data_IF_452319267893
#
_entry.id   IF_452319267893
#
_cell.length_a   1.000
_cell.length_b   1.000
_cell.length_c   1.000
_cell.angle_alpha   90.00
_cell.angle_beta   90.00
_cell.angle_gamma   90.00
#
_symmetry.space_group_name_H-M   'P 1'
#
loop_
_entity.id
_entity.type
_entity.pdbx_description
1 polymer ?
#
# COMPACT_ATOMS: atom_id res chain seq x y z
N UNK A 1 1.91 13.13 -0.59
CA UNK A 1 0.45 12.29 -0.92
C UNK A 1 -0.12 13.35 -1.92
N UNK A 2 -0.51 14.44 -2.08
CA UNK A 2 -0.86 15.29 -3.46
C UNK A 2 -0.60 14.70 -5.02
N UNK A 3 0.66 14.32 -5.12
CA UNK A 3 1.53 14.23 -6.32
C UNK A 3 1.65 12.69 -6.59
N UNK A 4 1.17 11.87 -5.64
CA UNK A 4 0.95 10.61 -5.65
C UNK A 4 -0.59 10.38 -6.36
N UNK A 5 -1.34 11.21 -5.86
CA UNK A 5 -2.99 11.04 -6.04
C UNK A 5 -3.36 11.77 -7.33
N UNK A 6 -2.73 12.62 -8.06
CA UNK A 6 -2.81 13.31 -9.28
C UNK A 6 -1.51 12.19 -10.46
N UNK A 7 -1.46 11.76 -10.08
CA UNK A 7 -0.41 10.75 -10.97
C UNK A 7 -1.32 9.50 -10.98
N UNK A 8 -1.64 8.55 -9.89
CA UNK A 8 -2.79 7.49 -10.00
C UNK A 8 -3.87 7.91 -10.74
N UNK A 9 -4.57 8.82 -10.58
CA UNK A 9 -6.23 8.95 -11.67
C UNK A 9 -5.61 8.95 -12.85
N UNK A 10 -4.30 9.55 -13.11
CA UNK A 10 -3.40 9.53 -14.68
C UNK A 10 -3.39 8.75 -15.27
N UNK A 11 -2.79 8.08 -14.61
CA UNK A 11 -2.43 6.39 -14.80
C UNK A 11 -3.70 5.24 -14.94
N UNK A 12 -4.74 5.75 -14.11
CA UNK A 12 -5.65 4.99 -14.01
C UNK A 12 -6.69 5.07 -15.32
N UNK A 13 -6.87 6.37 -15.68
CA UNK A 13 -7.29 6.87 -17.10
C UNK A 13 -7.04 6.14 -18.48
N UNK A 14 -5.43 6.93 -18.30
CA UNK A 14 -4.86 6.36 -19.53
C UNK A 14 -4.60 4.93 -19.81
N UNK A 15 -4.71 4.09 -18.92
CA UNK A 15 -4.56 2.34 -19.10
C UNK A 15 -5.76 1.25 -18.80
N UNK A 16 -6.84 2.83 -18.91
CA UNK A 16 -8.31 1.81 -18.43
C UNK A 16 -8.05 0.30 -17.83
N UNK A 17 -7.20 1.07 -16.57
CA UNK A 17 -7.30 0.09 -15.25
C UNK A 17 -8.26 -0.35 -14.51
N UNK A 18 -8.67 -1.44 -13.76
CA UNK A 18 -9.86 -1.55 -12.45
C UNK A 18 -9.96 -0.84 -11.83
N UNK A 19 -8.59 -0.56 -10.76
CA UNK A 19 -7.99 0.14 -10.16
C UNK A 19 -6.49 -0.09 -10.17
N UNK A 20 -5.70 0.80 -8.78
CA UNK A 20 -4.17 0.73 -8.62
C UNK A 20 -4.24 0.67 -7.30
N UNK A 21 -2.93 0.13 -6.96
CA UNK A 21 -2.15 0.12 -5.78
C UNK A 21 -0.90 1.37 -5.64
N UNK A 22 -0.90 1.95 -4.50
CA UNK A 22 -0.01 2.65 -4.16
C UNK A 22 1.05 2.09 -2.96
N UNK A 23 2.32 1.67 -3.10
CA UNK A 23 2.78 1.17 -2.18
C UNK A 23 4.00 1.94 -1.32
N UNK A 24 4.61 1.92 -0.52
CA UNK A 24 5.46 2.49 -0.07
C UNK A 24 6.08 1.45 0.77
N UNK A 25 7.68 1.01 0.52
CA UNK A 25 8.43 0.04 1.03
C UNK A 25 9.30 0.49 1.72
N UNK A 26 9.63 0.18 3.11
CA UNK A 26 10.78 0.63 3.97
C UNK A 26 11.50 -0.44 4.98
N UNK A 27 12.88 -0.47 4.36
CA UNK A 27 13.92 -1.39 4.95
C UNK A 27 13.45 -3.02 4.80
N UNK A 28 14.39 -3.83 4.55
CA UNK A 28 14.61 -5.13 3.97
C UNK A 28 12.98 -6.15 4.33
N UNK A 29 12.63 -6.06 5.20
CA UNK A 29 11.22 -6.89 5.58
C UNK A 29 10.27 -6.40 5.25
N UNK A 30 10.24 -4.72 4.87
CA UNK A 30 9.38 -4.24 4.29
C UNK A 30 9.00 -4.44 2.86
N UNK A 31 10.01 -5.00 2.23
CA UNK A 31 10.35 -4.97 1.02
C UNK A 31 11.13 -4.42 -0.37
N UNK A 32 11.92 -2.62 0.68
CA UNK A 32 12.40 -2.60 0.48
C UNK A 32 14.00 -2.63 -0.18
N UNK A 33 13.88 -2.78 -1.67
CA UNK A 33 15.49 -3.05 -2.25
C UNK A 33 16.00 -1.91 -2.63
N UNK A 34 15.84 -0.59 -2.82
CA UNK A 34 16.07 0.47 -3.35
C UNK A 34 16.28 1.60 -2.12
N UNK A 35 17.11 1.66 -1.31
CA UNK A 35 17.77 2.75 -0.09
C UNK A 35 17.81 4.09 -0.66
N UNK A 36 16.38 4.24 -1.28
CA UNK A 36 16.35 5.75 -1.64
C UNK A 36 14.10 5.25 -1.16
N UNK A 37 13.66 6.49 -0.90
CA UNK A 37 12.45 6.76 -0.60
C UNK A 37 11.54 7.12 -2.04
N UNK A 38 10.68 6.31 -2.05
CA UNK A 38 10.16 6.24 -3.47
C UNK A 38 8.30 5.90 -3.59
N UNK A 39 8.01 5.90 -3.86
CA UNK A 39 6.20 5.11 -4.56
C UNK A 39 6.15 4.85 -5.40
N UNK A 40 5.43 3.56 -5.53
CA UNK A 40 4.81 3.08 -6.55
C UNK A 40 3.16 3.32 -6.73
N UNK A 41 3.17 3.59 -8.23
CA UNK A 41 1.94 4.04 -8.65
C UNK A 41 1.40 2.98 -9.78
N UNK A 42 0.96 1.57 -9.44
CA UNK A 42 1.06 0.65 -9.66
C UNK A 42 -0.44 0.26 -10.41
N UNK A 43 -1.14 0.76 -11.81
CA UNK A 43 -2.68 0.14 -12.56
C UNK A 43 -2.50 -1.18 -12.57
N UNK A 44 -3.90 -1.75 -11.70
CA UNK A 44 -4.07 -2.89 -11.94
C UNK A 44 -5.57 -3.46 -12.90
N UNK A 45 -5.69 -4.53 -12.91
CA UNK A 45 -6.51 -5.22 -13.89
C UNK A 45 -6.93 -6.14 -13.04
N UNK A 46 -8.49 -6.26 -12.93
CA UNK A 46 -9.04 -7.78 -12.14
C UNK A 46 -8.57 -8.97 -12.90
N UNK A 47 -8.41 -9.91 -11.36
CA UNK A 47 -7.04 -11.14 -11.66
C UNK A 47 -6.02 -11.08 -12.49
N UNK A 48 -5.58 -9.65 -12.39
CA UNK A 48 -3.91 -9.86 -12.47
C UNK A 48 -2.93 -10.72 -11.42
N UNK A 49 -1.48 -10.97 -12.20
CA UNK A 49 -0.54 -11.60 -11.59
C UNK A 49 -0.03 -10.89 -9.93
N UNK A 50 -0.24 -9.86 -10.22
CA UNK A 50 0.21 -9.20 -8.56
C UNK A 50 -0.76 -9.36 -7.48
N UNK A 51 0.15 -10.08 -6.63
CA UNK A 51 0.18 -10.82 -5.23
C UNK A 51 0.11 -9.56 -4.60
N UNK A 52 -0.06 -9.41 -3.29
CA UNK A 52 0.03 -8.82 -1.96
C UNK A 52 -0.57 -9.81 -0.88
N UNK A 53 -0.19 -10.46 -0.26
CA UNK A 53 -0.43 -11.34 0.66
C UNK A 53 -0.62 -10.54 1.81
N UNK A 54 -1.83 -10.38 2.64
CA UNK A 54 -2.05 -9.56 3.81
C UNK A 54 -2.70 -10.35 4.98
N UNK A 55 -2.76 -11.52 5.16
CA UNK A 55 -3.52 -12.45 5.98
C UNK A 55 -4.33 -11.88 7.18
N UNK A 56 -5.81 -11.41 7.18
CA UNK A 56 -6.30 -10.78 7.68
C UNK A 56 -6.31 -12.14 9.40
N UNK A 57 -5.92 -10.63 10.50
CA UNK A 57 -5.97 -11.20 12.02
C UNK A 57 -7.06 -10.52 12.41
N UNK A 58 -7.40 -11.12 13.75
CA UNK A 58 -8.91 -10.77 14.24
C UNK A 58 -8.33 -10.15 15.94
N UNK A 59 -7.71 -9.90 16.46
CA UNK A 59 -7.59 -9.70 17.62
C UNK A 59 -8.59 -8.98 18.35
N UNK A 60 -9.17 -9.04 19.59
CA UNK A 60 -10.01 -8.14 20.44
C UNK A 60 -10.13 -7.03 20.51
N UNK A 61 -11.41 -6.56 20.17
CA UNK A 61 -10.96 -4.93 20.96
C UNK A 61 -10.03 -4.26 22.11
N UNK A 62 -10.28 -5.14 23.06
CA UNK A 62 -9.40 -4.64 24.27
C UNK A 62 -7.68 -4.63 23.73
N UNK A 63 -7.40 -5.94 23.05
CA UNK A 63 -5.70 -5.70 22.58
C UNK A 63 -5.70 -4.70 21.95
N UNK A 64 -6.53 -4.40 20.50
CA UNK A 64 -6.23 -3.52 19.78
C UNK A 64 -6.88 -2.30 20.62
N UNK A 65 -7.09 -1.81 21.37
CA UNK A 65 -6.61 -0.28 22.13
C UNK A 65 -5.99 -0.23 22.99
N UNK A 66 -5.14 -1.43 23.34
CA UNK A 66 -3.59 -1.57 24.20
C UNK A 66 -2.61 -1.01 23.34
N UNK A 67 -2.79 -1.63 22.11
CA UNK A 67 -1.72 -1.45 20.84
C UNK A 67 -1.54 -0.40 20.72
N UNK A 68 -3.27 0.51 20.51
CA UNK A 68 -3.15 1.62 20.06
C UNK A 68 -2.53 2.78 20.99
N UNK A 69 -2.66 2.59 22.13
CA UNK A 69 -2.15 3.40 23.23
C UNK A 69 -0.80 3.48 23.65
N UNK A 70 -0.14 2.01 22.34
CA UNK A 70 1.44 2.09 22.61
C UNK A 70 2.11 3.25 21.60
N UNK A 71 1.08 3.43 20.80
CA UNK A 71 1.65 4.21 19.11
C UNK A 71 1.59 5.50 19.47
N UNK A 72 2.90 6.35 19.60
CA UNK A 72 2.79 7.74 20.14
C UNK A 72 3.37 8.21 18.29
N UNK A 73 2.92 9.42 17.82
CA UNK A 73 2.65 9.75 16.72
C UNK A 73 3.86 11.36 17.25
#
# INVERSE_FOLDING_TARGET
>A
MRAARRIAIAVEREFAADGVTILQANRVAGWQTVPHLHLHVLPRRDGDAVTLGWPRREPGIEVLRALAARIRL
#
